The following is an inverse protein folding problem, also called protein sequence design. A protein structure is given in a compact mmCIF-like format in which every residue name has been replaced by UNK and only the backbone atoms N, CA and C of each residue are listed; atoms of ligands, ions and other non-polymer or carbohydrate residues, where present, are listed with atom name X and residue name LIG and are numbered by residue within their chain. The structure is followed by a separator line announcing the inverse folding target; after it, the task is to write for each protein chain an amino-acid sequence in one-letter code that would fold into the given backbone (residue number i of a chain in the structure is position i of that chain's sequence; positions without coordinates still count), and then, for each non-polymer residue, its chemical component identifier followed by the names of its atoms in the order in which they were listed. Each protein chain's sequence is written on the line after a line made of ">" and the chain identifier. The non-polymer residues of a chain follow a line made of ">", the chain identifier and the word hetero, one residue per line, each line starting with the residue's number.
data_IF_203770079931
#
_entry.id   IF_203770079931
#
_cell.length_a   1.000
_cell.length_b   1.000
_cell.length_c   1.000
_cell.angle_alpha   90.00
_cell.angle_beta   90.00
_cell.angle_gamma   90.00
#
_symmetry.space_group_name_H-M   'P 1'
#
loop_
_entity.id
_entity.type
_entity.pdbx_description
1 polymer ?
#
# COMPACT_ATOMS: atom_id res chain seq x y z
N UNK A 1 -17.66 -6.06 -1.32
CA UNK A 1 -15.84 -6.33 -0.56
C UNK A 1 -16.22 -6.55 1.05
N UNK A 2 -15.21 -6.81 1.24
CA UNK A 2 -14.87 -7.42 2.81
C UNK A 2 -14.60 -6.35 3.04
N UNK A 3 -14.48 -5.87 4.34
CA UNK A 3 -13.95 -4.28 5.20
C UNK A 3 -12.51 -4.45 4.77
N UNK A 4 -12.28 -3.22 4.18
CA UNK A 4 -11.10 -2.89 4.08
C UNK A 4 -10.48 -2.41 5.10
N UNK A 5 -9.85 -3.02 6.12
CA UNK A 5 -9.10 -2.92 7.41
C UNK A 5 -7.66 -2.24 6.29
N UNK A 6 -7.07 -1.13 7.12
CA UNK A 6 -5.90 -0.52 6.40
C UNK A 6 -4.56 -1.76 7.06
N UNK A 7 -3.86 -1.42 5.81
CA UNK A 7 -2.65 -2.22 6.08
C UNK A 7 -1.66 -1.61 6.60
N UNK A 8 -1.85 -0.56 7.54
CA UNK A 8 -0.92 0.40 8.53
C UNK A 8 -1.85 0.82 9.61
N UNK A 9 -1.27 0.04 10.92
CA UNK A 9 -1.97 0.65 11.94
C UNK A 9 -1.62 2.60 12.07
N UNK A 10 -2.82 2.54 12.80
CA UNK A 10 -2.60 3.84 12.77
C UNK A 10 -1.47 5.08 13.78
N UNK A 11 -0.98 4.12 14.86
CA UNK A 11 -0.28 4.33 16.03
C UNK A 11 1.56 4.16 15.05
N UNK A 12 1.09 3.44 13.74
CA UNK A 12 2.83 3.59 13.13
C UNK A 12 2.70 4.80 12.38
N UNK A 13 1.85 5.68 11.65
CA UNK A 13 2.01 6.37 10.86
C UNK A 13 2.30 7.60 11.62
N UNK A 14 3.82 8.06 10.90
CA UNK A 14 4.32 9.53 11.37
C UNK A 14 3.65 10.44 10.53
N UNK A 15 3.66 10.47 9.40
CA UNK A 15 3.26 11.27 8.61
C UNK A 15 2.59 10.87 6.92
N UNK A 16 0.92 11.07 6.80
CA UNK A 16 0.33 11.07 5.50
C UNK A 16 0.30 12.04 4.80
N UNK A 17 1.13 11.89 3.51
CA UNK A 17 0.47 12.70 2.10
C UNK A 17 -0.53 12.61 1.33
N UNK A 18 -1.53 13.16 1.06
CA UNK A 18 -2.38 12.43 0.11
C UNK A 18 -2.55 13.34 -1.62
N UNK A 19 -2.34 13.03 -2.08
CA UNK A 19 -2.33 13.77 -3.93
C UNK A 19 -3.89 12.77 -4.07
N UNK A 20 -4.63 14.31 -4.14
CA UNK A 20 -5.97 14.13 -4.62
C UNK A 20 -6.28 13.72 -6.13
N UNK A 21 -5.24 14.38 -6.88
CA UNK A 21 -5.04 14.32 -8.31
C UNK A 21 -3.45 14.92 -8.83
N UNK A 22 -3.08 14.22 -9.61
CA UNK A 22 -2.12 15.19 -10.41
C UNK A 22 -0.56 14.49 -9.23
N UNK A 23 -0.58 12.89 -8.87
CA UNK A 23 -0.01 12.57 -8.12
C UNK A 23 1.93 13.10 -8.85
N UNK A 24 2.85 12.91 -7.64
CA UNK A 24 4.03 13.37 -8.15
C UNK A 24 5.05 12.31 -9.20
N UNK A 25 5.58 12.29 -10.31
CA UNK A 25 5.77 11.01 -11.14
C UNK A 25 6.74 10.69 -10.64
N UNK A 26 7.36 10.71 -9.49
CA UNK A 26 8.25 10.54 -8.61
C UNK A 26 7.50 8.75 -8.49
N UNK A 27 6.22 8.96 -8.14
CA UNK A 27 5.41 7.68 -7.61
C UNK A 27 4.41 6.95 -9.25
N UNK A 28 5.23 5.93 -9.77
CA UNK A 28 4.65 5.52 -10.77
C UNK A 28 3.55 4.86 -10.57
N UNK A 29 2.45 4.37 -11.97
CA UNK A 29 1.26 3.85 -11.96
C UNK A 29 0.22 4.26 -11.16
N UNK A 30 -0.23 5.48 -11.35
CA UNK A 30 -0.82 6.47 -10.61
C UNK A 30 -1.24 7.42 -11.40
N UNK A 31 -2.74 7.45 -11.92
CA UNK A 31 -3.27 8.74 -12.35
C UNK A 31 -4.64 9.38 -11.75
N UNK A 32 -4.79 8.89 -10.98
CA UNK A 32 -5.98 8.95 -9.77
C UNK A 32 -6.02 9.90 -8.77
N UNK A 33 -4.63 9.47 -8.04
CA UNK A 33 -4.13 9.76 -6.91
C UNK A 33 -3.53 8.77 -6.51
N UNK A 34 -2.32 9.50 -4.96
CA UNK A 34 -1.57 8.60 -4.20
C UNK A 34 -1.62 9.12 -2.78
N UNK A 35 -1.34 8.01 -1.81
CA UNK A 35 -1.20 8.25 -0.94
C UNK A 35 -0.12 7.66 -0.39
N UNK A 36 0.87 8.68 0.57
CA UNK A 36 2.58 8.09 0.12
C UNK A 36 2.15 7.78 2.64
N UNK A 37 2.45 7.16 2.90
CA UNK A 37 2.54 7.34 4.29
C UNK A 37 4.21 6.64 4.85
N UNK A 38 4.56 7.56 5.56
CA UNK A 38 5.39 7.08 6.34
C UNK A 38 5.68 7.27 7.65
N UNK A 39 6.40 6.32 7.95
CA UNK A 39 6.44 5.92 9.55
C UNK A 39 7.35 7.00 10.57
N UNK A 40 7.15 7.05 12.00
CA UNK A 40 7.80 7.88 12.39
C UNK A 40 9.14 7.92 12.54
N UNK A 41 10.44 9.14 12.49
CA UNK A 41 11.73 9.00 12.66
C UNK A 41 12.24 9.17 14.00
N UNK A 42 11.47 9.37 14.90
CA UNK A 42 12.25 9.15 16.04
C UNK A 42 11.13 8.48 17.13
N UNK A 43 10.80 7.84 18.33
CA UNK A 43 10.17 8.31 19.13
C UNK A 43 10.90 8.46 20.71
N UNK A 44 10.17 9.37 21.49
CA UNK A 44 10.40 10.21 22.44
C UNK A 44 11.05 9.09 24.10
N UNK A 45 9.97 7.80 24.01
CA UNK A 45 10.36 7.18 25.05
C UNK A 45 9.99 5.96 24.71
N UNK A 46 9.96 4.93 25.70
CA UNK A 46 9.66 3.63 25.63
C UNK A 46 8.15 3.60 25.88
N UNK A 47 7.23 3.07 25.39
CA UNK A 47 5.83 3.07 25.29
C UNK A 47 5.46 1.82 25.36
N UNK A 48 4.01 1.20 26.17
CA UNK A 48 3.10 0.09 25.71
C UNK A 48 1.70 0.41 25.82
N UNK A 49 1.20 0.27 24.95
CA UNK A 49 -0.41 0.41 24.91
C UNK A 49 -1.13 -0.68 24.70
N UNK A 50 -2.13 -0.70 25.40
CA UNK A 50 -3.38 -1.59 25.57
C UNK A 50 -4.33 -1.33 24.95
N UNK A 51 -4.68 -1.81 24.25
CA UNK A 51 -6.38 -1.74 23.39
C UNK A 51 -7.81 -2.93 23.87
N UNK A 52 -8.26 -2.60 24.31
CA UNK A 52 -9.70 -3.51 24.30
C UNK A 52 -10.79 -2.80 24.06
N UNK A 53 -11.71 -3.39 23.35
CA UNK A 53 -13.06 -3.01 23.04
C UNK A 53 -13.76 -4.22 22.82
N UNK A 54 -15.14 -4.41 22.70
CA UNK A 54 -16.06 -5.02 22.34
C UNK A 54 -15.98 -6.13 20.92
N UNK A 55 -15.42 -5.82 20.07
CA UNK A 55 -14.62 -6.11 18.49
C UNK A 55 -13.28 -6.13 18.57
N UNK A 56 -12.17 -5.94 19.45
CA UNK A 56 -10.89 -5.94 19.45
C UNK A 56 -10.21 -6.08 20.70
N UNK A 57 -9.22 -6.59 20.68
CA UNK A 57 -8.21 -6.60 21.77
C UNK A 57 -6.59 -6.56 21.07
N UNK A 58 -5.66 -5.52 21.14
CA UNK A 58 -4.24 -5.10 20.86
C UNK A 58 -3.65 -4.77 21.83
N UNK A 59 -2.33 -4.67 20.98
CA UNK A 59 -1.01 -3.92 21.71
C UNK A 59 -0.04 -3.72 21.02
N UNK A 60 0.34 -2.38 21.47
CA UNK A 60 1.67 -1.89 20.80
C UNK A 60 2.46 -2.11 21.73
N UNK A 61 3.98 -1.87 21.32
CA UNK A 61 5.47 -1.89 22.58
C UNK A 61 6.05 -1.14 21.36
N UNK A 62 6.70 0.07 22.15
CA UNK A 62 7.40 1.01 21.29
C UNK A 62 9.00 0.94 22.53
N UNK A 63 10.13 0.68 21.92
CA UNK A 63 11.25 -0.06 22.70
C UNK A 63 12.52 1.46 21.96
N UNK A 64 12.30 2.79 22.68
CA UNK A 64 13.78 3.54 22.13
C UNK A 64 15.33 2.81 22.79
N UNK A 65 16.07 2.18 21.19
CA UNK A 65 17.41 1.79 21.51
C UNK A 65 18.32 3.22 21.63
N UNK A 66 18.04 3.85 20.95
CA UNK A 66 19.02 5.20 21.80
C UNK A 66 18.00 6.43 20.93
N UNK A 67 18.60 7.46 20.79
CA UNK A 67 18.03 8.99 20.51
C UNK A 67 17.54 8.85 18.96
N UNK A 68 18.28 7.89 18.13
CA UNK A 68 17.94 7.40 16.50
C UNK A 68 17.48 6.14 16.49
N UNK A 69 17.52 5.14 17.27
CA UNK A 69 17.44 3.63 16.72
C UNK A 69 16.16 3.75 17.92
N UNK A 70 15.05 2.86 17.19
CA UNK A 70 13.59 2.17 17.61
C UNK A 70 13.26 1.32 17.43
N UNK A 71 12.93 0.25 18.07
CA UNK A 71 11.69 -0.82 17.25
C UNK A 71 10.10 -0.53 17.94
N UNK A 72 9.27 -1.04 17.21
CA UNK A 72 7.88 -0.84 17.69
C UNK A 72 7.03 -2.38 17.28
N UNK A 73 6.70 -2.77 18.06
CA UNK A 73 6.08 -4.17 17.60
C UNK A 73 4.36 -4.00 18.23
N UNK A 74 3.79 -4.43 17.27
CA UNK A 74 2.22 -4.69 17.38
C UNK A 74 1.55 -6.07 17.53
N UNK A 75 0.36 -6.21 17.76
CA UNK A 75 -0.27 -7.17 17.42
C UNK A 75 -1.93 -6.82 18.23
N UNK A 76 -3.10 -7.32 16.97
CA UNK A 76 -4.38 -6.91 17.13
C UNK A 76 -5.25 -8.21 16.68
N UNK A 77 -5.86 -8.51 17.66
CA UNK A 77 -7.15 -9.52 17.33
C UNK A 77 -8.33 -8.82 17.35
N UNK A 78 -9.48 -8.61 16.09
CA UNK A 78 -10.80 -7.97 16.33
C UNK A 78 -11.62 -9.90 16.07
N UNK A 79 -12.39 -9.53 17.27
CA UNK A 79 -13.57 -10.76 16.96
C UNK A 79 -15.16 -10.03 17.34
N UNK A 80 -15.62 -11.08 16.71
CA UNK A 80 -17.01 -10.82 16.22
C UNK A 80 -17.98 -10.93 17.37
N UNK A 81 -17.94 -11.76 17.96
CA UNK A 81 -18.85 -12.57 18.69
C UNK A 81 -19.52 -11.74 19.83
N UNK A 82 -18.86 -10.97 20.67
CA UNK A 82 -19.50 -9.77 21.28
C UNK A 82 -20.16 -8.50 20.57
N UNK A 83 -19.89 -8.47 19.75
CA UNK A 83 -20.31 -7.33 18.61
C UNK A 83 -21.68 -7.84 18.46
N UNK A 84 -21.13 -8.91 17.35
CA UNK A 84 -22.91 -9.68 16.94
C UNK A 84 -23.91 -9.98 18.17
N UNK A 85 -23.22 -10.27 18.86
CA UNK A 85 -24.60 -10.61 20.45
C UNK A 85 -25.47 -9.39 20.66
N UNK A 86 -24.54 -8.13 20.91
CA UNK A 86 -25.15 -7.00 21.17
C UNK A 86 -26.21 -6.25 19.99
N UNK A 87 -25.74 -6.68 19.15
CA UNK A 87 -26.21 -6.02 17.08
C UNK A 87 -26.79 -7.03 16.67
N UNK A 88 -27.61 -8.35 17.17
CA UNK A 88 -28.04 -9.40 16.56
C UNK A 88 -29.03 -8.76 15.45
N UNK A 89 -30.23 -7.74 15.66
CA UNK A 89 -31.20 -7.17 15.28
C UNK A 89 -30.96 -6.59 13.88
N UNK A 90 -29.69 -5.95 13.68
CA UNK A 90 -29.18 -5.21 12.30
C UNK A 90 -28.23 -6.33 11.49
N UNK A 91 -27.90 -7.31 12.52
CA UNK A 91 -26.44 -8.18 11.56
C UNK A 91 -26.59 -9.23 11.72
N UNK A 92 -27.65 -10.19 11.61
CA UNK A 92 -28.20 -11.48 11.83
C UNK A 92 -27.64 -12.54 10.04
N UNK A 93 -27.69 -11.55 9.08
CA UNK A 93 -27.21 -12.16 8.45
C UNK A 93 -25.27 -12.21 8.05
N UNK A 94 -24.60 -11.83 9.04
CA UNK A 94 -23.44 -11.56 9.15
C UNK A 94 -23.34 -13.03 10.42
N UNK A 95 -22.11 -13.86 10.00
CA UNK A 95 -21.70 -14.71 11.16
C UNK A 95 -20.95 -14.68 12.15
N UNK A 96 -19.85 -14.33 11.44
CA UNK A 96 -18.68 -14.16 11.57
C UNK A 96 -17.40 -13.31 11.18
N UNK A 97 -16.68 -12.44 11.74
CA UNK A 97 -15.50 -12.10 11.35
C UNK A 97 -14.74 -12.14 12.35
N UNK A 98 -13.13 -12.28 11.91
CA UNK A 98 -12.43 -12.75 12.68
C UNK A 98 -11.02 -11.72 11.78
N UNK A 99 -9.94 -10.99 12.71
CA UNK A 99 -9.17 -10.38 11.85
C UNK A 99 -7.12 -10.79 13.16
N UNK A 100 -6.70 -11.48 12.28
CA UNK A 100 -5.70 -11.29 13.43
C UNK A 100 -3.97 -10.47 12.59
N UNK A 101 -3.77 -9.34 13.06
CA UNK A 101 -3.09 -8.22 12.27
C UNK A 101 -1.56 -8.18 13.29
N UNK A 102 -0.74 -8.06 12.86
CA UNK A 102 0.69 -7.80 13.45
C UNK A 102 1.99 -7.21 12.62
N UNK A 103 2.86 -6.38 13.07
CA UNK A 103 3.77 -5.94 12.06
C UNK A 103 4.82 -5.41 13.54
N UNK A 104 5.68 -5.17 12.42
CA UNK A 104 7.33 -4.40 12.69
C UNK A 104 7.78 -3.27 12.85
N UNK A 105 7.92 -2.68 13.01
CA UNK A 105 8.89 -1.41 12.80
C UNK A 105 9.91 -1.07 13.17
N UNK A 106 10.99 -1.00 12.59
CA UNK A 106 12.24 -0.51 12.49
C UNK A 106 13.24 0.66 12.46
N UNK A 107 13.80 1.26 13.26
CA UNK A 107 14.85 2.39 12.86
C UNK A 107 15.77 2.35 13.40
N UNK A 108 16.49 2.47 12.23
CA UNK A 108 18.26 2.00 12.94
C UNK A 108 18.78 3.37 12.23
N UNK A 109 19.34 4.20 12.44
CA UNK A 109 20.69 4.60 12.06
C UNK A 109 21.99 4.25 12.09
N UNK A 110 22.60 3.62 11.26
CA UNK A 110 23.69 2.81 11.47
C UNK A 110 24.93 3.27 11.31
N UNK A 111 25.01 4.12 10.67
CA UNK A 111 26.39 5.87 10.73
C UNK A 111 25.72 6.68 10.89
N UNK A 112 26.48 8.05 10.82
CA UNK A 112 25.76 9.33 10.19
C UNK A 112 25.30 9.70 9.50
N UNK A 113 25.80 8.77 8.16
CA UNK A 113 25.27 9.32 7.15
C UNK A 113 24.34 7.93 6.06
N UNK A 114 23.76 6.56 7.02
CA UNK A 114 23.48 5.47 6.56
C UNK A 114 22.28 5.41 8.14
N UNK A 115 20.93 5.01 7.02
CA UNK A 115 19.87 4.74 7.90
C UNK A 115 19.44 3.73 6.97
N UNK A 116 18.79 2.80 7.89
CA UNK A 116 17.98 1.63 7.59
C UNK A 116 16.50 1.51 8.38
N UNK A 117 15.42 1.46 7.33
CA UNK A 117 14.27 1.22 7.96
C UNK A 117 13.83 0.01 7.38
N UNK A 118 13.03 -0.71 7.94
CA UNK A 118 12.13 -1.83 8.36
C UNK A 118 10.47 -1.41 8.48
N UNK A 119 9.79 -2.34 7.42
CA UNK A 119 8.49 -2.16 8.37
C UNK A 119 7.70 -3.36 7.29
N UNK A 120 6.85 -4.06 8.82
CA UNK A 120 6.52 -5.47 8.51
C UNK A 120 5.34 -5.48 8.74
N UNK A 121 4.67 -6.51 7.92
CA UNK A 121 2.94 -6.56 8.20
C UNK A 121 2.35 -7.56 8.27
N UNK A 122 1.59 -8.16 8.58
CA UNK A 122 0.99 -9.86 8.42
C UNK A 122 -0.68 -9.13 9.16
N UNK A 123 -1.85 -9.94 8.32
CA UNK A 123 -3.12 -10.64 8.64
C UNK A 123 -3.51 -11.40 8.10
N UNK A 124 -4.46 -12.20 8.81
CA UNK A 124 -5.08 -12.87 8.49
C UNK A 124 -6.52 -12.69 9.26
N UNK A 125 -7.39 -12.54 7.90
CA UNK A 125 -8.73 -12.22 8.03
C UNK A 125 -9.99 -13.52 7.60
N UNK A 126 -10.79 -13.47 8.17
CA UNK A 126 -11.88 -14.24 7.50
C UNK A 126 -12.99 -14.18 7.81
N UNK A 127 -13.98 -14.15 6.83
CA UNK A 127 -15.68 -13.80 7.22
C UNK A 127 -16.28 -14.84 6.58
N UNK A 128 -17.68 -14.42 7.50
CA UNK A 128 -18.57 -15.56 7.04
C UNK A 128 -20.02 -14.74 7.44
N UNK A 129 -20.68 -14.59 6.10
CA UNK A 129 -22.31 -14.04 5.91
C UNK A 129 -23.10 -15.15 5.07
N UNK A 130 -24.67 -15.24 5.59
CA UNK A 130 -25.28 -14.89 4.77
C UNK A 130 -25.51 -14.20 3.62
N UNK A 131 -25.58 -14.92 2.19
CA UNK A 131 -25.96 -14.40 0.97
C UNK A 131 -26.87 -14.80 0.57
N UNK A 132 -28.02 -14.16 -0.18
CA UNK A 132 -28.12 -14.30 -1.12
C UNK A 132 -28.28 -13.92 -2.77
N UNK A 133 -28.39 -14.35 -3.56
CA UNK A 133 -27.89 -13.63 -4.68
C UNK A 133 -29.07 -15.02 -6.01
N UNK A 134 -29.71 -14.30 -6.48
CA UNK A 134 -30.16 -14.88 -7.88
C UNK A 134 -31.49 -15.54 -7.44
N UNK A 135 -31.91 -15.38 -6.29
CA UNK A 135 -32.62 -16.21 -5.56
C UNK A 135 -32.42 -17.40 -4.86
N UNK A 136 -30.84 -17.94 -5.18
CA UNK A 136 -30.03 -19.22 -4.06
C UNK A 136 -29.90 -18.37 -2.69
N UNK A 137 -29.93 -18.85 -1.45
CA UNK A 137 -29.48 -18.45 -0.52
C UNK A 137 -28.60 -19.26 0.59
N UNK A 138 -27.19 -18.96 0.62
CA UNK A 138 -26.07 -19.77 1.31
C UNK A 138 -25.30 -19.09 1.90
N UNK A 139 -24.21 -19.91 3.00
CA UNK A 139 -23.54 -18.88 3.67
C UNK A 139 -22.66 -18.69 2.79
N UNK A 140 -21.58 -17.81 2.39
CA UNK A 140 -20.57 -16.97 1.99
C UNK A 140 -19.55 -16.94 3.14
N UNK A 141 -18.42 -17.47 2.39
CA UNK A 141 -17.12 -17.41 2.98
C UNK A 141 -16.15 -16.81 2.37
N UNK A 142 -15.13 -16.19 3.24
CA UNK A 142 -14.08 -15.11 2.69
C UNK A 142 -12.76 -14.89 3.52
N UNK A 143 -11.84 -15.58 2.75
CA UNK A 143 -10.65 -15.53 3.85
C UNK A 143 -9.58 -14.76 2.90
N UNK A 144 -8.90 -13.97 3.53
CA UNK A 144 -7.32 -13.44 3.04
C UNK A 144 -6.54 -13.17 3.89
N UNK A 145 -5.03 -14.01 3.64
CA UNK A 145 -3.69 -13.60 4.39
C UNK A 145 -3.07 -13.09 3.79
N UNK A 146 -2.55 -12.06 4.05
CA UNK A 146 -1.30 -11.21 3.28
C UNK A 146 -0.31 -10.73 4.14
N UNK A 147 1.03 -10.77 3.61
CA UNK A 147 2.35 -10.41 4.26
C UNK A 147 2.90 -9.87 3.70
N UNK A 148 2.82 -8.10 3.90
CA UNK A 148 3.62 -6.91 3.53
C UNK A 148 5.07 -6.64 4.01
N UNK A 149 6.09 -6.72 3.54
CA UNK A 149 7.20 -5.66 4.01
C UNK A 149 7.67 -4.35 3.13
N UNK A 150 8.07 -3.65 3.56
CA UNK A 150 9.30 -2.60 3.12
C UNK A 150 10.30 -2.23 3.42
N UNK A 151 11.57 -2.25 3.03
CA UNK A 151 12.96 -2.21 3.49
C UNK A 151 13.42 -0.95 2.91
N UNK A 152 13.67 -0.07 3.31
CA UNK A 152 14.77 1.50 2.63
C UNK A 152 15.80 1.43 3.56
N UNK A 153 17.00 1.39 2.87
CA UNK A 153 18.26 2.32 3.02
C UNK A 153 18.36 3.86 2.27
N UNK A 154 18.74 4.50 2.88
CA UNK A 154 19.08 6.03 3.28
C UNK A 154 20.49 6.22 3.10
N UNK A 155 21.06 6.56 2.42
CA UNK A 155 22.61 7.00 2.43
C UNK A 155 22.71 8.55 2.37
N UNK A 156 23.48 9.57 3.21
CA UNK A 156 23.32 10.88 3.23
C UNK A 156 24.78 11.00 3.00
N UNK A 157 25.37 11.60 1.99
CA UNK A 157 26.66 12.55 1.75
C UNK A 157 26.61 13.81 1.88
N UNK A 158 26.73 14.27 3.22
CA UNK A 158 26.26 15.68 4.24
C UNK A 158 26.89 16.95 3.44
N UNK A 159 28.14 16.54 2.43
CA UNK A 159 29.42 17.69 2.52
C UNK A 159 28.77 17.81 0.78
N UNK A 160 27.77 16.83 -0.07
CA UNK A 160 27.66 17.03 -1.70
C UNK A 160 26.16 17.01 -2.12
N UNK A 161 25.29 17.20 -0.67
CA UNK A 161 24.01 17.48 -0.72
C UNK A 161 23.54 16.18 -1.64
N UNK A 162 24.00 15.08 -1.72
CA UNK A 162 24.00 13.91 -2.19
C UNK A 162 22.74 13.05 -1.39
N UNK A 163 21.48 12.85 -2.20
CA UNK A 163 21.10 11.49 -0.98
C UNK A 163 20.76 10.45 -2.18
N UNK A 164 21.10 9.29 -2.03
CA UNK A 164 20.87 7.75 -2.30
C UNK A 164 19.90 6.86 -1.47
N UNK A 165 18.97 6.39 -1.70
CA UNK A 165 17.39 6.08 -1.62
C UNK A 165 17.66 4.28 -2.08
N UNK A 166 17.73 3.81 -1.45
CA UNK A 166 17.10 2.03 -1.78
C UNK A 166 16.07 1.51 -1.29
N UNK A 167 15.24 1.40 -1.66
CA UNK A 167 13.72 0.74 -1.33
C UNK A 167 13.44 -0.57 -1.69
N UNK A 168 13.22 -1.17 -1.21
CA UNK A 168 12.44 -3.11 -1.78
C UNK A 168 11.14 -3.00 -0.85
N UNK A 169 10.06 -3.12 -1.54
CA UNK A 169 8.82 -3.71 -1.48
C UNK A 169 8.39 -5.30 -1.20
N UNK A 170 7.81 -6.08 -0.61
CA UNK A 170 7.64 -7.72 -1.33
C UNK A 170 5.90 -7.81 -0.56
N UNK A 171 4.80 -8.20 -1.03
CA UNK A 171 3.49 -8.03 -0.91
C UNK A 171 3.17 -9.34 -1.58
N UNK A 172 2.93 -10.32 -0.87
CA UNK A 172 2.04 -11.88 -0.75
C UNK A 172 1.06 -12.08 -0.08
N UNK A 173 -0.24 -12.08 -0.89
CA UNK A 173 -1.17 -12.19 -0.45
C UNK A 173 -2.13 -13.09 -1.24
N UNK A 174 -2.72 -14.33 0.00
CA UNK A 174 -3.91 -15.51 -0.58
C UNK A 174 -5.21 -14.93 -0.07
N UNK A 175 -6.21 -15.00 -0.61
CA UNK A 175 -7.38 -13.97 -0.12
C UNK A 175 -8.09 -15.96 -1.27
N UNK A 176 -9.49 -16.22 -0.48
CA UNK A 176 -10.14 -17.29 -1.59
C UNK A 176 -11.74 -16.92 -0.82
N UNK A 177 -12.96 -16.90 -1.42
CA UNK A 177 -13.88 -16.82 -1.89
C UNK A 177 -15.19 -18.16 -2.12
N UNK A 178 -15.90 -18.39 -1.29
CA UNK A 178 -16.55 -19.49 -1.17
C UNK A 178 -18.27 -19.07 -1.47
N UNK A 179 -18.85 -19.48 -1.76
CA UNK A 179 -20.75 -19.75 -2.37
C UNK A 179 -21.27 -20.49 -3.28
N UNK A 180 -22.09 -21.14 -2.69
CA UNK A 180 -22.67 -22.43 -3.36
C UNK A 180 -21.28 -23.16 -4.10
N UNK A 181 -21.85 -23.33 -5.65
CA UNK A 181 -20.75 -23.86 -6.30
C UNK A 181 -19.78 -22.80 -6.45
N UNK A 182 -19.52 -21.36 -6.45
CA UNK A 182 -18.31 -20.86 -6.70
C UNK A 182 -17.60 -20.74 -5.31
N UNK A 183 -16.25 -21.66 -5.91
CA UNK A 183 -15.22 -21.54 -4.81
C UNK A 183 -13.70 -21.30 -5.45
N UNK A 184 -13.52 -20.03 -5.55
CA UNK A 184 -12.20 -19.52 -6.00
C UNK A 184 -10.64 -19.14 -4.91
N UNK A 185 -10.17 -19.11 -5.04
CA UNK A 185 -8.52 -18.98 -4.96
C UNK A 185 -7.92 -18.09 -5.47
N UNK A 186 -6.95 -16.71 -5.28
CA UNK A 186 -6.12 -15.50 -5.55
C UNK A 186 -4.98 -16.35 -4.70
N UNK A 187 -3.85 -15.98 -5.48
CA UNK A 187 -2.78 -15.59 -4.93
C UNK A 187 -1.97 -15.15 -5.77
N UNK A 188 -1.36 -13.62 -4.90
CA UNK A 188 -0.70 -12.44 -5.60
C UNK A 188 1.05 -12.03 -4.84
N UNK A 189 1.92 -11.87 -5.52
CA UNK A 189 2.96 -11.98 -5.21
C UNK A 189 3.56 -10.72 -5.68
N UNK A 190 3.62 -9.69 -5.24
CA UNK A 190 3.98 -8.45 -5.90
C UNK A 190 5.50 -8.06 -5.29
N UNK A 191 6.90 -7.87 -6.14
CA UNK A 191 8.21 -7.34 -5.73
C UNK A 191 8.14 -6.08 -6.44
N UNK A 192 8.62 -5.18 -5.45
CA UNK A 192 9.08 -3.80 -5.94
C UNK A 192 10.31 -3.18 -5.19
N UNK A 193 10.91 -2.72 -6.33
CA UNK A 193 12.65 -2.46 -5.92
C UNK A 193 12.75 -1.21 -6.69
N UNK A 194 13.09 -0.10 -5.98
CA UNK A 194 14.11 1.32 -6.29
C UNK A 194 15.22 1.66 -6.06
N UNK A 195 15.60 2.27 -6.89
CA UNK A 195 17.00 3.20 -6.69
C UNK A 195 16.33 4.34 -6.97
N UNK A 196 16.86 5.55 -5.72
CA UNK A 196 16.81 6.82 -6.44
C UNK A 196 18.05 7.92 -5.89
N UNK A 197 18.64 8.63 -6.54
CA UNK A 197 19.11 9.58 -6.05
C UNK A 197 18.95 10.92 -5.77
N UNK A 198 18.87 11.64 -5.00
CA UNK A 198 18.61 13.14 -5.14
C UNK A 198 19.92 14.09 -4.56
N UNK A 199 19.70 15.24 -5.64
CA UNK A 199 20.33 16.03 -5.04
C UNK A 199 20.12 17.77 -4.94
N UNK A 200 20.62 18.57 -4.11
CA UNK A 200 19.92 19.78 -3.47
C UNK A 200 21.33 20.69 -4.08
N UNK A 201 21.19 21.50 -4.39
CA UNK A 201 22.00 22.69 -4.45
C UNK A 201 21.12 24.32 -4.65
N UNK A 202 21.19 25.03 -3.49
CA UNK A 202 20.77 26.05 -3.90
C UNK A 202 19.29 26.01 -3.65
N UNK A 203 18.60 26.39 -4.96
CA UNK A 203 17.39 26.65 -5.04
C UNK A 203 17.13 25.66 -6.12
N UNK A 204 17.59 25.13 -6.30
CA UNK A 204 17.63 23.42 -7.07
C UNK A 204 17.74 22.10 -6.24
N UNK A 205 16.53 21.28 -7.00
CA UNK A 205 16.30 19.84 -6.48
C UNK A 205 16.25 19.15 -7.71
N UNK A 206 16.92 17.60 -7.52
CA UNK A 206 17.23 17.15 -8.53
C UNK A 206 16.62 16.06 -8.14
N UNK A 207 16.13 15.11 -8.78
CA UNK A 207 15.91 13.52 -8.71
C UNK A 207 15.75 12.36 -9.03
N UNK A 208 16.46 11.39 -9.81
CA UNK A 208 16.10 10.76 -10.47
C UNK A 208 16.23 9.11 -9.88
N UNK A 209 15.61 8.51 -10.76
CA UNK A 209 15.56 7.14 -10.00
C UNK A 209 14.93 6.10 -10.93
N UNK A 210 15.30 4.96 -10.71
CA UNK A 210 15.28 3.86 -11.86
C UNK A 210 14.17 2.47 -10.82
N UNK A 211 12.84 2.20 -11.24
CA UNK A 211 12.15 1.05 -10.35
C UNK A 211 11.59 0.18 -10.93
N UNK A 212 11.85 -1.07 -10.41
CA UNK A 212 11.06 -1.88 -11.12
C UNK A 212 10.32 -2.73 -10.33
N UNK A 213 9.28 -3.34 -10.79
CA UNK A 213 7.68 -4.18 -10.54
C UNK A 213 7.80 -5.60 -11.00
N UNK A 214 7.52 -6.32 -10.43
CA UNK A 214 7.30 -8.00 -10.55
C UNK A 214 5.67 -8.13 -9.61
N UNK A 215 4.65 -8.34 -10.95
CA UNK A 215 3.66 -9.07 -10.20
C UNK A 215 3.22 -10.45 -10.64
N UNK A 216 3.22 -11.33 -10.23
CA UNK A 216 2.62 -12.59 -10.12
C UNK A 216 0.79 -13.13 -9.75
N UNK A 217 0.37 -13.26 -10.23
CA UNK A 217 -1.25 -13.61 -9.80
C UNK A 217 -1.30 -14.66 -10.20
N UNK A 218 -1.99 -15.97 -9.44
CA UNK A 218 -2.41 -16.61 -9.68
C UNK A 218 -3.72 -17.31 -9.20
N UNK A 219 -4.76 -17.53 -10.35
CA UNK A 219 -6.25 -17.50 -9.89
C UNK A 219 -6.77 -18.60 -10.13
N UNK A 220 -7.10 -19.57 -9.27
CA UNK A 220 -7.77 -20.69 -9.69
C UNK A 220 -9.01 -21.14 -8.88
N UNK A 221 -10.31 -21.29 -9.50
CA UNK A 221 -11.32 -21.85 -9.16
C UNK A 221 -12.28 -22.15 -10.11
N UNK A 222 -13.55 -22.93 -8.97
CA UNK A 222 -14.99 -22.83 -10.04
C UNK A 222 -15.62 -21.83 -9.88
N UNK A 223 -16.45 -21.51 -11.06
CA UNK A 223 -17.76 -20.66 -11.14
C UNK A 223 -19.01 -21.27 -11.76
N UNK A 224 -19.93 -20.62 -11.48
CA UNK A 224 -21.27 -21.27 -11.63
C UNK A 224 -21.46 -21.11 -13.50
N UNK A 225 -21.39 -21.54 -14.43
CA UNK A 225 -21.37 -21.66 -15.92
C UNK A 225 -22.59 -20.36 -16.22
N UNK A 226 -23.53 -20.60 -15.64
CA UNK A 226 -24.59 -19.60 -16.14
C UNK A 226 -24.34 -18.44 -14.71
N UNK A 227 -24.56 -17.32 -14.71
CA UNK A 227 -24.51 -15.86 -13.45
C UNK A 227 -25.54 -16.03 -12.81
N UNK A 228 -26.88 -16.64 -13.02
CA UNK A 228 -28.24 -16.72 -12.08
C UNK A 228 -27.87 -18.19 -11.43
N UNK A 229 -27.16 -19.32 -11.54
CA UNK A 229 -27.49 -20.19 -10.88
C UNK A 229 -25.92 -20.50 -10.03
N UNK A 230 -26.31 -20.40 -8.52
CA UNK A 230 -25.10 -20.39 -7.93
C UNK A 230 -25.39 -21.72 -6.74
N UNK A 231 -26.58 -22.79 -7.03
CA UNK A 231 -27.00 -24.05 -6.27
C UNK A 231 -25.28 -24.91 -6.56
N UNK A 232 -25.43 -25.90 -5.16
CA UNK A 232 -24.47 -26.97 -5.26
C UNK A 232 -24.42 -27.83 -6.38
N UNK A 233 -25.47 -27.92 -7.63
CA UNK A 233 -25.90 -28.91 -8.40
C UNK A 233 -25.50 -28.04 -9.75
N UNK A 234 -25.60 -26.84 -9.73
CA UNK A 234 -25.25 -25.77 -10.94
C UNK A 234 -23.89 -26.14 -11.50
N UNK A 235 -24.63 -26.36 -13.36
CA UNK A 235 -23.38 -26.49 -14.32
C UNK A 235 -22.20 -25.50 -13.50
N UNK A 236 -20.81 -26.16 -13.71
CA UNK A 236 -19.69 -25.17 -13.46
C UNK A 236 -18.88 -25.06 -14.77
N UNK A 237 -17.71 -24.63 -14.31
CA UNK A 237 -16.74 -24.12 -14.93
C UNK A 237 -15.32 -24.17 -14.23
N UNK A 238 -14.29 -24.87 -14.61
CA UNK A 238 -13.05 -24.59 -13.62
C UNK A 238 -12.23 -23.67 -14.49
N UNK A 239 -11.17 -22.65 -13.77
CA UNK A 239 -10.68 -21.49 -14.24
C UNK A 239 -9.20 -21.66 -13.20
N UNK A 240 -8.02 -21.75 -14.33
CA UNK A 240 -7.03 -21.84 -13.94
C UNK A 240 -5.99 -20.90 -14.73
N UNK A 241 -5.95 -19.81 -14.11
CA UNK A 241 -4.87 -18.61 -14.92
C UNK A 241 -4.21 -18.46 -13.79
N UNK A 242 -2.22 -17.82 -14.82
CA UNK A 242 -1.62 -17.24 -14.32
C UNK A 242 -1.07 -16.16 -15.29
N UNK A 243 -1.37 -15.04 -14.59
CA UNK A 243 -0.92 -13.55 -15.00
C UNK A 243 0.58 -13.03 -14.44
N UNK A 244 1.34 -12.69 -15.31
CA UNK A 244 2.75 -12.23 -14.84
C UNK A 244 2.87 -10.81 -15.73
N UNK A 245 3.17 -9.83 -14.87
CA UNK A 245 3.43 -8.73 -15.26
C UNK A 245 5.01 -8.48 -14.22
N UNK A 246 6.03 -7.65 -15.70
CA UNK A 246 7.17 -6.96 -14.83
C UNK A 246 7.30 -5.65 -15.82
N UNK A 247 7.65 -4.56 -15.03
CA UNK A 247 7.87 -3.42 -15.14
C UNK A 247 9.11 -2.46 -14.62
N UNK A 248 9.66 -2.16 -15.47
CA UNK A 248 10.96 -1.23 -15.52
C UNK A 248 10.77 0.07 -15.71
N UNK A 249 10.45 0.96 -14.84
CA UNK A 249 10.96 2.43 -15.29
C UNK A 249 11.69 3.47 -14.49
N UNK A 250 12.33 4.20 -15.40
CA UNK A 250 13.33 5.00 -15.47
C UNK A 250 12.64 6.94 -15.42
N UNK A 251 13.00 7.66 -13.76
CA UNK A 251 12.15 8.88 -13.88
C UNK A 251 13.54 9.88 -13.84
N UNK A 252 13.27 11.20 -13.95
CA UNK A 252 13.58 12.18 -13.39
C UNK A 252 12.58 13.30 -13.00
N UNK A 253 13.08 13.91 -12.21
CA UNK A 253 12.02 15.12 -11.34
C UNK A 253 12.95 16.12 -11.16
N UNK A 254 12.87 17.32 -11.22
CA UNK A 254 13.82 18.32 -10.93
C UNK A 254 12.81 19.63 -10.26
N UNK A 255 13.21 20.45 -9.26
CA UNK A 255 12.65 21.63 -8.78
C UNK A 255 13.73 22.56 -8.87
N UNK A 256 12.20 23.86 -8.49
CA UNK A 256 13.47 25.20 -8.96
C UNK A 256 12.44 26.04 -7.50
N UNK A 257 13.15 26.74 -6.44
CA UNK A 257 12.72 27.40 -6.08
C UNK A 257 13.09 29.36 -5.64
N UNK A 258 13.28 29.82 -6.85
CA UNK A 258 13.47 31.21 -7.11
C UNK A 258 13.48 32.20 -5.62
N UNK A 259 12.62 31.72 -5.21
CA UNK A 259 11.90 33.22 -3.89
C UNK A 259 11.28 31.67 -3.41
N UNK A 260 10.87 32.63 -1.86
CA UNK A 260 10.50 31.64 -0.73
C UNK A 260 9.07 31.57 -1.06
N UNK A 261 8.32 32.23 -1.75
CA UNK A 261 7.08 32.18 -1.87
C UNK A 261 6.73 31.32 -3.74
N UNK A 262 7.21 31.09 -4.54
CA UNK A 262 7.54 30.82 -5.46
C UNK A 262 8.20 29.30 -5.78
N UNK A 263 7.32 28.26 -5.82
CA UNK A 263 8.01 26.81 -6.66
C UNK A 263 7.72 26.36 -7.80
N UNK A 264 8.73 25.64 -8.63
CA UNK A 264 8.22 25.00 -10.30
C UNK A 264 8.61 23.82 -9.90
N UNK A 265 7.95 22.94 -10.50
CA UNK A 265 8.76 21.73 -11.21
C UNK A 265 8.30 20.90 -12.10
N UNK A 266 9.07 20.17 -12.42
CA UNK A 266 8.85 19.06 -13.94
C UNK A 266 9.40 17.66 -13.94
N UNK A 267 8.98 17.22 -14.34
CA UNK A 267 9.23 15.92 -14.07
C UNK A 267 8.81 14.63 -15.34
N UNK A 268 9.82 13.89 -16.02
CA UNK A 268 9.46 12.54 -16.84
C UNK A 268 9.28 11.57 -15.87
N UNK A 269 9.11 10.50 -16.81
CA UNK A 269 8.67 9.07 -16.07
C UNK A 269 8.45 8.37 -17.53
N UNK A 270 9.88 7.25 -17.69
CA UNK A 270 9.50 6.55 -19.26
C UNK A 270 9.39 4.90 -18.38
N UNK A 271 8.95 4.05 -19.45
CA UNK A 271 9.16 2.18 -19.30
C UNK A 271 10.22 2.07 -19.66
N UNK A 272 10.73 1.12 -19.37
CA UNK A 272 11.62 0.23 -20.45
C UNK A 272 10.66 -0.92 -20.59
N UNK A 273 10.15 -0.73 -22.08
CA UNK A 273 9.77 -2.15 -22.47
C UNK A 273 9.96 -3.04 -22.43
N UNK A 274 9.20 -4.46 -21.99
CA UNK A 274 9.65 -6.16 -22.95
C UNK A 274 8.84 -5.98 -24.05
N UNK A 275 9.45 -6.86 -24.73
CA UNK A 275 8.55 -7.25 -26.24
C UNK A 275 7.15 -7.15 -26.62
N UNK A 276 6.64 -7.04 -25.68
CA UNK A 276 4.89 -7.25 -25.86
C UNK A 276 4.27 -6.19 -25.26
N UNK A 277 5.01 -5.21 -24.48
CA UNK A 277 4.48 -3.95 -23.62
C UNK A 277 4.34 -2.53 -24.59
N UNK A 278 3.61 -1.91 -24.23
CA UNK A 278 3.29 -0.69 -24.65
C UNK A 278 4.33 0.15 -23.98
N UNK A 279 5.03 0.77 -25.05
CA UNK A 279 5.78 2.26 -24.49
C UNK A 279 5.62 3.21 -24.52
N UNK A 280 5.42 3.98 -23.14
CA UNK A 280 4.93 5.12 -22.74
C UNK A 280 5.95 5.68 -21.70
N UNK A 281 4.95 7.50 -22.20
CA UNK A 281 5.93 8.40 -21.44
C UNK A 281 4.88 9.52 -20.85
N UNK A 282 5.22 9.45 -19.49
CA UNK A 282 4.55 10.54 -18.53
C UNK A 282 5.42 11.86 -18.67
N UNK A 283 4.59 12.79 -17.91
CA UNK A 283 5.66 14.14 -17.72
C UNK A 283 4.56 14.29 -17.05
N UNK A 284 4.83 15.66 -16.03
CA UNK A 284 4.39 16.39 -15.10
C UNK A 284 5.21 17.88 -15.16
N UNK A 285 4.41 19.12 -15.57
CA UNK A 285 4.76 20.39 -14.84
C UNK A 285 3.96 20.92 -13.71
N UNK A 286 4.64 21.86 -12.73
CA UNK A 286 3.94 21.81 -11.77
C UNK A 286 4.46 23.57 -11.47
N UNK A 287 3.38 24.27 -11.30
CA UNK A 287 3.65 25.71 -10.45
C UNK A 287 3.26 26.19 -8.92
N UNK A 288 3.83 26.66 -7.60
CA UNK A 288 3.26 26.93 -6.66
C UNK A 288 3.36 28.43 -6.37
N UNK A 289 2.40 29.11 -6.14
CA UNK A 289 2.48 30.71 -5.44
C UNK A 289 1.98 30.82 -4.03
N UNK A 290 2.77 31.14 -3.01
CA UNK A 290 1.92 31.17 -2.02
C UNK A 290 2.02 32.51 -1.72
N UNK A 291 0.71 33.06 -2.00
CA UNK A 291 0.33 34.80 -1.96
C UNK A 291 0.46 35.12 -0.81
N UNK A 292 -0.29 34.70 0.09
CA UNK A 292 0.37 34.99 1.71
C UNK A 292 0.00 33.58 2.47
N UNK A 293 0.44 33.34 4.07
CA UNK A 293 -0.38 32.99 5.00
C UNK A 293 -1.17 31.79 4.57
N UNK A 294 -2.37 32.76 4.15
CA UNK A 294 -3.97 31.98 3.92
C UNK A 294 -4.06 31.42 2.57
N UNK A 295 -3.45 32.38 1.00
CA UNK A 295 -3.71 31.92 0.17
C UNK A 295 -2.43 31.12 -0.68
N UNK A 296 -2.59 30.19 -1.32
CA UNK A 296 -1.63 29.89 -2.26
C UNK A 296 -2.25 28.78 -3.64
N UNK A 297 -1.69 29.33 -4.78
CA UNK A 297 -2.32 28.71 -5.71
C UNK A 297 -1.50 27.87 -6.26
N UNK A 298 -2.01 26.51 -7.08
CA UNK A 298 -0.83 25.20 -7.04
C UNK A 298 -1.79 25.14 -8.43
N UNK A 299 -0.87 25.17 -9.65
CA UNK A 299 -1.44 24.71 -10.81
C UNK A 299 -0.30 23.40 -11.56
N UNK A 300 -1.12 22.64 -11.78
CA UNK A 300 -0.55 21.54 -12.46
C UNK A 300 -0.86 20.83 -13.67
N UNK A 301 0.02 20.63 -14.55
CA UNK A 301 -0.36 19.64 -15.98
C UNK A 301 0.24 18.68 -16.27
N UNK A 302 -0.15 17.45 -16.74
CA UNK A 302 0.58 16.65 -17.42
C UNK A 302 0.09 15.09 -18.22
N UNK A 303 1.04 14.28 -18.64
CA UNK A 303 0.22 13.11 -19.06
C UNK A 303 0.43 12.00 -18.16
N UNK A 304 0.11 11.42 -17.79
CA UNK A 304 0.01 10.16 -17.08
C UNK A 304 0.04 8.82 -17.77
N UNK A 305 0.36 7.76 -17.47
CA UNK A 305 -0.10 6.51 -17.87
C UNK A 305 -0.03 5.58 -16.72
N UNK A 306 -1.10 4.72 -16.68
CA UNK A 306 -1.42 3.83 -15.43
C UNK A 306 -1.15 2.45 -16.53
N UNK A 307 -0.71 1.45 -16.09
CA UNK A 307 -0.76 0.04 -16.19
C UNK A 307 -1.45 -1.17 -15.64
N UNK A 308 -2.51 -1.21 -16.01
CA UNK A 308 -3.43 -2.49 -15.05
C UNK A 308 -2.70 -3.86 -15.19
N UNK A 309 -2.65 -4.24 -13.96
CA UNK A 309 -2.27 -5.87 -13.36
C UNK A 309 -3.63 -6.22 -13.31
N UNK A 310 -3.89 -6.89 -14.22
CA UNK A 310 -5.25 -7.84 -14.49
C UNK A 310 -5.82 -7.57 -12.91
N UNK A 311 -6.33 -7.93 -12.12
CA UNK A 311 -6.85 -8.35 -11.05
C UNK A 311 -7.86 -9.79 -11.07
#
# INVERSE_FOLDING_TARGET
>A
GIGNFSVFNTELIGQMKVYAGNPPLTIGNSIAGAIEIETPEHITRNDLKLSLSLANAGILISKKISDKNFLQLYANHQFSAPYLWLNHTNTDFLKRFNTTDGGVNLHLQLTPRLKFNLYEYAIDEYYRADTEQYNYKDESKATSRRWFQVAGLTFAALQSGVVVELNNGIDLCKSGYRFGVMDGSTRENRLYTSLAAKYFVRNLGFQAGLTHQYTRVNFYGTFPKYFYDYSDEAEDVTADDKLYNRVWEGYFYCKYTPVRHLLFSGAVRKNIPEASQPNYTSWQVSGRWNMNEKFSLLLSAGKYHTYNVPA
#
